data_IF_077968527063
#
_entry.id   IF_077968527063
#
_cell.length_a   1.000
_cell.length_b   1.000
_cell.length_c   1.000
_cell.angle_alpha   90.00
_cell.angle_beta   90.00
_cell.angle_gamma   90.00
#
_symmetry.space_group_name_H-M   'P 1'
#
loop_
_entity.id
_entity.type
_entity.pdbx_description
1 polymer ?
#
# COMPACT_ATOMS: atom_id res chain seq x y z
N UNK A 1 -5.49 -10.40 -1.42
CA UNK A 1 -5.11 -9.85 -0.66
C UNK A 1 -3.55 -9.38 -0.80
N UNK A 2 -3.19 -8.02 -0.17
CA UNK A 2 -1.49 -7.10 -1.07
C UNK A 2 -1.12 -7.52 0.40
N UNK A 3 0.45 -7.70 0.06
CA UNK A 3 1.72 -7.42 1.33
C UNK A 3 1.71 -6.08 1.35
N UNK A 4 2.08 -5.34 2.03
CA UNK A 4 2.60 -4.30 2.39
C UNK A 4 4.58 -4.28 2.22
N UNK A 5 4.63 -3.63 1.13
CA UNK A 5 6.32 -3.16 0.91
C UNK A 5 7.04 -1.80 0.65
N UNK A 6 8.07 -1.91 1.95
CA UNK A 6 9.04 -0.81 2.08
C UNK A 6 10.11 -0.63 0.94
N UNK A 7 10.32 0.31 0.33
CA UNK A 7 11.78 0.04 -0.22
C UNK A 7 12.71 1.57 0.13
N UNK A 8 12.72 1.06 0.61
CA UNK A 8 14.37 2.46 1.55
C UNK A 8 15.63 2.18 0.43
N UNK A 9 15.85 1.17 -0.40
CA UNK A 9 17.17 1.58 -1.61
C UNK A 9 16.54 2.18 -2.64
N UNK A 10 17.47 3.01 -3.25
CA UNK A 10 17.37 3.62 -4.44
C UNK A 10 16.47 3.20 -5.91
N UNK A 11 15.59 3.76 -6.07
CA UNK A 11 14.89 3.80 -7.45
C UNK A 11 15.05 4.37 -8.35
N UNK A 12 14.34 3.95 -9.47
CA UNK A 12 15.10 4.96 -11.05
C UNK A 12 13.70 5.05 -10.92
N UNK A 13 13.95 7.20 -10.69
CA UNK A 13 13.42 8.04 -10.70
C UNK A 13 13.37 8.84 -12.37
N UNK A 14 14.27 8.48 -12.82
CA UNK A 14 14.24 9.60 -14.65
C UNK A 14 12.82 9.72 -14.96
N UNK A 15 12.21 8.82 -14.90
CA UNK A 15 11.08 8.58 -15.58
C UNK A 15 10.09 8.58 -15.62
N UNK A 16 10.18 9.12 -13.94
CA UNK A 16 8.75 9.32 -13.01
C UNK A 16 8.55 10.79 -12.95
N UNK A 17 6.76 11.06 -12.99
CA UNK A 17 6.42 12.41 -13.34
C UNK A 17 6.91 13.40 -12.04
N UNK A 18 6.94 14.79 -12.38
CA UNK A 18 7.75 15.63 -11.41
C UNK A 18 6.83 15.94 -10.28
N UNK A 19 5.36 15.24 -10.05
CA UNK A 19 5.17 15.34 -8.67
C UNK A 19 5.39 13.90 -7.93
N UNK A 20 5.66 12.97 -8.72
CA UNK A 20 6.03 11.91 -8.45
C UNK A 20 6.89 12.07 -7.59
N UNK A 21 8.43 12.75 -8.32
CA UNK A 21 9.69 12.69 -7.89
C UNK A 21 10.08 13.67 -6.65
N UNK A 22 8.80 14.67 -6.22
CA UNK A 22 9.22 15.49 -5.00
C UNK A 22 8.82 14.74 -4.11
N UNK A 23 8.38 13.41 -4.21
CA UNK A 23 7.64 12.65 -2.94
C UNK A 23 8.92 11.73 -2.47
N UNK A 24 9.20 11.97 -1.06
CA UNK A 24 9.99 10.76 -0.63
C UNK A 24 9.61 9.39 -0.66
N UNK A 25 10.17 8.24 -1.97
CA UNK A 25 10.41 6.96 -2.33
C UNK A 25 10.32 5.85 -1.24
N UNK A 26 11.27 6.70 -0.25
CA UNK A 26 12.09 5.46 0.35
C UNK A 26 10.63 5.57 1.97
N UNK A 27 9.93 6.37 2.42
CA UNK A 27 9.08 6.49 3.19
C UNK A 27 7.70 5.37 2.45
N UNK A 28 7.73 5.48 1.13
CA UNK A 28 6.49 5.33 0.53
C UNK A 28 5.97 3.66 0.47
N UNK A 29 4.93 3.82 1.11
CA UNK A 29 4.07 2.05 0.94
C UNK A 29 3.80 2.14 -0.16
N UNK A 30 4.90 0.91 -0.79
CA UNK A 30 4.12 0.22 -1.82
C UNK A 30 3.06 -1.63 -1.48
N UNK A 31 2.20 -1.57 -2.94
CA UNK A 31 1.45 -2.95 -2.45
C UNK A 31 1.91 -4.22 -3.72
N UNK A 32 2.65 -5.04 -3.41
CA UNK A 32 2.56 -6.23 -3.97
C UNK A 32 1.67 -7.41 -3.76
N UNK A 33 1.43 -8.49 -5.15
CA UNK A 33 0.90 -9.55 -4.58
C UNK A 33 1.77 -10.74 -4.83
N UNK A 34 3.18 -10.23 -5.29
CA UNK A 34 4.25 -11.58 -5.34
C UNK A 34 4.95 -11.78 -4.19
N UNK A 35 4.63 -11.94 -3.03
CA UNK A 35 4.92 -12.26 -1.96
C UNK A 35 3.75 -13.21 -1.21
N UNK A 36 3.76 -13.61 0.37
CA UNK A 36 3.11 -14.26 0.71
C UNK A 36 1.26 -13.92 0.46
N UNK A 37 1.23 -12.69 0.26
CA UNK A 37 -0.53 -12.50 0.19
C UNK A 37 -1.58 -12.48 1.43
N UNK A 38 -0.58 -12.19 2.68
CA UNK A 38 -0.70 -12.73 4.09
C UNK A 38 -1.37 -11.08 4.42
N UNK A 39 -1.17 -9.90 3.90
CA UNK A 39 -1.07 -8.55 4.91
C UNK A 39 0.37 -8.48 5.57
N UNK A 40 1.20 -9.33 5.68
CA UNK A 40 2.68 -9.25 5.89
C UNK A 40 3.16 -7.88 5.30
N UNK A 41 4.28 -7.02 6.10
CA UNK A 41 4.74 -6.01 6.03
C UNK A 41 6.59 -6.82 5.86
N UNK A 42 6.90 -6.30 4.23
CA UNK A 42 8.45 -6.68 3.93
C UNK A 42 9.05 -5.11 3.73
N UNK A 43 10.54 -5.51 3.77
CA UNK A 43 11.34 -4.29 3.77
C UNK A 43 12.03 -4.45 2.79
N UNK A 44 12.66 -3.50 1.78
CA UNK A 44 14.28 -3.54 1.65
C UNK A 44 15.06 -2.27 1.92
N UNK A 45 16.12 -3.03 2.94
CA UNK A 45 16.94 -1.75 3.36
C UNK A 45 17.59 -1.27 2.13
N UNK A 46 18.20 0.03 2.61
CA UNK A 46 19.29 0.77 1.60
C UNK A 46 20.44 -0.14 1.17
N UNK A 47 21.05 -1.33 2.05
CA UNK A 47 22.17 -2.27 1.56
C UNK A 47 21.41 -3.16 0.61
N UNK A 48 20.25 -3.43 0.31
CA UNK A 48 19.22 -4.25 -0.80
C UNK A 48 19.15 -5.35 -0.24
N UNK A 49 18.65 -5.30 1.08
CA UNK A 49 18.44 -6.55 1.74
C UNK A 49 17.11 -7.00 1.65
N UNK A 50 16.33 -7.99 1.68
CA UNK A 50 15.05 -8.26 1.66
C UNK A 50 14.26 -9.04 2.95
N UNK A 51 13.74 -8.52 3.74
CA UNK A 51 13.11 -8.18 5.24
C UNK A 51 11.85 -9.08 4.99
N UNK A 52 11.02 -10.16 6.37
CA UNK A 52 9.60 -9.97 6.53
C UNK A 52 10.12 -9.49 7.97
N UNK A 53 8.51 -8.35 7.48
CA UNK A 53 8.21 -7.89 9.70
C UNK A 53 7.60 -9.24 9.96
N UNK A 54 7.85 -10.04 10.76
CA UNK A 54 6.98 -10.67 11.41
C UNK A 54 6.03 -10.20 12.85
N UNK A 55 4.65 -10.32 12.71
CA UNK A 55 3.72 -9.90 13.47
C UNK A 55 2.89 -10.77 14.04
N UNK A 56 2.45 -10.70 14.93
CA UNK A 56 1.08 -11.57 15.73
C UNK A 56 -0.15 -10.47 15.34
N UNK A 57 -0.97 -11.25 15.29
CA UNK A 57 -2.00 -10.59 15.34
C UNK A 57 -2.95 -10.70 16.45
N UNK A 58 -3.65 -9.51 17.59
CA UNK A 58 -4.69 -10.48 18.56
C UNK A 58 -5.91 -9.02 18.46
N UNK A 59 -7.33 -9.89 18.88
CA UNK A 59 -8.42 -9.18 18.94
C UNK A 59 -8.50 -8.49 20.23
N UNK A 60 -8.47 -6.85 20.29
CA UNK A 60 -8.76 -5.99 21.53
C UNK A 60 -9.98 -5.61 21.35
N UNK A 61 -10.35 -6.41 22.28
CA UNK A 61 -12.05 -5.91 22.70
C UNK A 61 -11.94 -4.39 23.30
N UNK A 62 -12.74 -3.40 22.39
CA UNK A 62 -13.22 -2.25 22.82
C UNK A 62 -14.34 -2.13 23.03
N UNK A 63 -15.12 -1.65 24.31
CA UNK A 63 -16.52 -1.38 23.91
C UNK A 63 -16.97 -0.23 23.71
N UNK A 64 -15.74 1.02 23.27
CA UNK A 64 -16.58 2.48 22.77
C UNK A 64 -15.73 2.10 21.23
N UNK A 65 -14.94 1.39 20.94
CA UNK A 65 -14.94 0.84 19.59
C UNK A 65 -16.27 0.74 18.74
N UNK A 66 -16.80 0.96 17.45
CA UNK A 66 -17.60 1.28 16.85
C UNK A 66 -17.95 -0.34 16.33
N UNK A 67 -16.98 -1.11 15.97
CA UNK A 67 -16.73 -2.61 16.14
C UNK A 67 -16.31 -3.51 17.14
N UNK A 68 -16.54 -2.69 18.30
CA UNK A 68 -16.53 -3.64 19.29
C UNK A 68 -14.89 -3.99 19.77
N UNK A 69 -14.16 -3.63 19.44
CA UNK A 69 -12.72 -3.81 19.48
C UNK A 69 -11.99 -3.24 18.30
N UNK A 70 -10.65 -4.23 18.16
CA UNK A 70 -9.70 -3.60 16.77
C UNK A 70 -8.46 -4.75 17.14
N UNK A 71 -8.19 -5.39 16.06
CA UNK A 71 -6.88 -5.82 15.56
C UNK A 71 -5.64 -4.98 15.87
N UNK A 72 -5.08 -5.48 16.70
CA UNK A 72 -3.56 -5.14 17.25
C UNK A 72 -2.39 -5.89 16.44
N UNK A 73 -1.66 -5.20 15.95
CA UNK A 73 -0.63 -5.75 15.52
C UNK A 73 0.54 -5.88 16.89
N UNK A 74 1.30 -7.21 17.23
CA UNK A 74 2.07 -7.60 18.05
C UNK A 74 3.19 -7.68 17.22
N UNK A 75 4.41 -6.52 17.02
CA UNK A 75 6.16 -7.05 16.27
C UNK A 75 6.17 -8.31 17.20
N UNK A 76 6.99 -9.14 16.29
CA UNK A 76 7.93 -10.24 16.45
C UNK A 76 9.27 -9.88 16.53
N UNK A 77 9.56 -9.05 15.05
CA UNK A 77 10.86 -9.04 14.61
C UNK A 77 11.06 -8.94 13.02
N UNK A 78 12.26 -8.69 12.92
CA UNK A 78 12.54 -8.56 11.51
C UNK A 78 13.42 -10.07 10.84
N UNK A 79 12.80 -10.45 9.87
CA UNK A 79 13.69 -12.06 9.57
C UNK A 79 13.97 -11.45 8.27
N UNK A 80 15.46 -11.87 8.17
CA UNK A 80 16.02 -11.69 6.56
C UNK A 80 15.78 -13.21 6.10
N UNK A 81 15.78 -12.55 4.62
CA UNK A 81 14.82 -13.48 3.67
C UNK A 81 15.44 -13.84 2.36
N UNK A 82 16.66 -15.11 2.47
CA UNK A 82 17.24 -15.46 1.40
C UNK A 82 16.58 -16.04 0.32
N UNK A 83 15.56 -15.53 -0.25
CA UNK A 83 14.75 -15.74 -1.60
C UNK A 83 15.58 -15.37 -3.07
N UNK A 84 15.30 -16.15 -3.94
CA UNK A 84 15.60 -15.78 -5.37
C UNK A 84 14.39 -15.37 -6.03
N UNK A 85 14.02 -14.31 -6.70
CA UNK A 85 12.80 -14.37 -7.10
C UNK A 85 12.32 -12.76 -7.59
N UNK A 86 11.68 -12.54 -8.66
CA UNK A 86 11.17 -11.49 -8.97
C UNK A 86 10.09 -10.82 -8.22
N UNK A 87 9.89 -9.76 -7.80
CA UNK A 87 8.68 -8.92 -6.70
C UNK A 87 8.54 -7.69 -7.66
N UNK A 88 6.87 -7.51 -8.24
CA UNK A 88 5.95 -6.65 -8.74
C UNK A 88 5.30 -5.75 -7.84
N UNK A 89 5.72 -4.32 -7.19
CA UNK A 89 5.27 -3.65 -6.57
C UNK A 89 4.77 -2.37 -6.88
N UNK A 90 3.86 -1.84 -6.91
CA UNK A 90 3.07 -0.88 -7.23
C UNK A 90 2.79 0.11 -5.93
N UNK A 91 2.31 1.58 -6.30
CA UNK A 91 2.11 2.46 -5.85
C UNK A 91 1.21 3.23 -6.90
N UNK A 92 -0.15 4.29 -6.41
CA UNK A 92 -0.94 5.46 -6.41
C UNK A 92 -0.01 6.73 -5.94
N UNK A 93 0.31 7.15 -6.66
CA UNK A 93 0.93 8.85 -6.15
C UNK A 93 -0.41 9.81 -6.47
N UNK A 94 -0.58 10.28 -5.62
CA UNK A 94 -1.33 11.71 -6.19
C UNK A 94 -0.83 13.07 -7.18
N UNK A 95 -0.79 13.03 -8.04
CA UNK A 95 -1.03 13.80 -9.12
C UNK A 95 -1.53 15.35 -8.59
N UNK A 96 -2.65 15.42 -9.68
CA UNK A 96 -3.35 17.13 -9.19
C UNK A 96 -5.00 16.94 -9.39
N UNK A 97 -5.52 17.35 -9.03
CA UNK A 97 -6.83 17.49 -8.96
C UNK A 97 -8.00 16.42 -9.46
N UNK A 98 -7.40 15.88 -11.04
CA UNK A 98 -8.14 15.52 -11.80
C UNK A 98 -7.08 14.27 -12.28
N UNK A 99 -5.78 14.09 -11.74
CA UNK A 99 -5.18 13.02 -12.14
C UNK A 99 -4.27 11.96 -11.20
N UNK A 100 -4.23 10.92 -11.03
CA UNK A 100 -3.35 10.48 -10.02
C UNK A 100 -2.19 9.79 -11.20
N UNK A 101 -1.17 9.25 -10.27
CA UNK A 101 0.00 8.00 -11.17
C UNK A 101 -0.64 6.69 -10.41
N UNK A 102 -0.66 5.48 -11.01
CA UNK A 102 -0.10 4.49 -11.52
C UNK A 102 1.27 4.30 -11.22
N UNK A 103 2.21 3.73 -10.74
CA UNK A 103 3.65 3.73 -10.70
C UNK A 103 3.90 2.38 -10.16
N UNK A 104 4.54 1.33 -11.62
CA UNK A 104 5.18 0.12 -10.83
C UNK A 104 6.41 -0.15 -11.23
N UNK A 105 7.00 -0.86 -10.44
CA UNK A 105 8.60 -1.56 -10.33
C UNK A 105 8.63 -3.21 -10.18
N UNK A 106 9.62 -3.59 -11.09
CA UNK A 106 9.90 -5.08 -11.09
C UNK A 106 11.28 -4.78 -10.27
N UNK A 107 11.80 -5.78 -8.55
CA UNK A 107 12.88 -5.83 -8.44
C UNK A 107 12.96 -7.23 -8.23
N UNK A 108 14.16 -7.22 -8.70
CA UNK A 108 15.13 -9.17 -8.50
C UNK A 108 15.74 -9.30 -7.81
N UNK A 109 15.80 -10.30 -6.80
CA UNK A 109 16.32 -10.92 -5.64
C UNK A 109 17.47 -11.96 -5.90
N UNK A 110 18.25 -12.20 -5.67
CA UNK A 110 18.95 -13.39 -5.34
C UNK A 110 19.35 -13.42 -4.02
N UNK A 111 19.20 -15.07 -3.14
CA UNK A 111 19.04 -15.17 -1.89
C UNK A 111 19.30 -14.12 -1.01
N UNK A 112 18.03 -13.18 -1.00
CA UNK A 112 17.66 -12.02 -0.64
C UNK A 112 18.34 -10.65 -0.98
N UNK A 113 19.16 -10.80 -1.59
CA UNK A 113 19.80 -9.27 -2.34
C UNK A 113 19.39 -8.99 -3.07
N UNK A 114 19.10 -7.56 -3.39
CA UNK A 114 18.61 -6.51 -4.50
C UNK A 114 19.61 -6.74 -5.67
N UNK A 115 19.39 -7.26 -6.87
CA UNK A 115 20.22 -7.74 -8.22
C UNK A 115 19.81 -6.14 -8.93
N UNK A 116 19.11 -5.88 -8.83
CA UNK A 116 18.10 -4.70 -9.86
C UNK A 116 16.79 -4.42 -9.32
N UNK A 117 16.41 -3.19 -9.51
CA UNK A 117 14.88 -2.90 -9.74
C UNK A 117 15.05 -1.70 -11.17
N UNK A 118 13.84 -2.16 -11.53
CA UNK A 118 13.39 -1.63 -12.88
C UNK A 118 11.97 -0.61 -12.86
N UNK A 119 11.95 0.56 -13.84
CA UNK A 119 10.71 1.08 -13.69
C UNK A 119 9.66 0.14 -14.73
N UNK A 120 8.66 0.00 -14.35
CA UNK A 120 8.03 -1.15 -15.49
C UNK A 120 7.08 -0.45 -15.80
N UNK A 121 6.10 0.29 -15.19
CA UNK A 121 5.28 1.29 -15.54
C UNK A 121 5.23 2.32 -15.05
N UNK A 122 4.35 3.70 -15.75
CA UNK A 122 3.96 4.61 -15.33
C UNK A 122 2.67 5.15 -16.33
N UNK A 123 1.68 4.95 -15.47
CA UNK A 123 0.37 5.53 -16.18
C UNK A 123 -0.62 6.48 -15.37
N UNK A 124 -1.38 7.62 -16.31
CA UNK A 124 -2.15 8.51 -15.49
C UNK A 124 -3.49 7.50 -15.17
N UNK A 125 -4.22 8.06 -14.42
CA UNK A 125 -5.56 7.36 -13.64
C UNK A 125 -5.97 8.32 -13.41
N UNK A 126 -6.82 8.40 -13.31
CA UNK A 126 -8.76 9.57 -12.80
C UNK A 126 -8.42 9.54 -11.38
N UNK A 127 -8.19 10.74 -11.00
CA UNK A 127 -8.51 10.92 -9.25
C UNK A 127 -10.05 11.18 -9.14
N UNK A 128 -11.11 10.24 -9.47
CA UNK A 128 -12.17 10.13 -9.13
C UNK A 128 -12.34 9.33 -7.81
N UNK A 129 -11.38 7.82 -7.87
CA UNK A 129 -11.41 7.10 -7.32
C UNK A 129 -10.93 7.73 -5.48
N UNK A 130 -9.81 8.07 -5.81
CA UNK A 130 -9.44 9.56 -4.64
C UNK A 130 -10.22 10.36 -4.07
N UNK A 131 -10.65 10.88 -4.68
CA UNK A 131 -11.95 12.24 -4.47
C UNK A 131 -12.88 11.33 -3.79
N UNK A 132 -13.85 10.57 -4.30
CA UNK A 132 -14.72 9.48 -4.08
C UNK A 132 -14.31 8.54 -2.63
N UNK A 133 -13.05 8.16 -2.33
CA UNK A 133 -12.73 7.91 -1.07
C UNK A 133 -12.82 8.94 0.22
N UNK A 134 -11.98 9.84 -0.90
CA UNK A 134 -11.90 11.32 0.83
C UNK A 134 -13.42 11.30 0.97
N UNK A 135 -14.27 11.65 -0.09
CA UNK A 135 -15.49 12.02 0.23
C UNK A 135 -16.41 11.50 1.58
N UNK A 136 -16.32 9.39 1.39
CA UNK A 136 -16.78 8.46 1.75
C UNK A 136 -15.89 8.85 3.39
N UNK A 137 -14.55 8.88 3.01
CA UNK A 137 -13.97 9.06 4.69
C UNK A 137 -14.57 10.24 5.57
N UNK A 138 -14.88 11.07 4.85
CA UNK A 138 -15.18 12.40 5.63
C UNK A 138 -16.74 12.59 6.15
N UNK A 139 -17.75 12.03 5.17
CA UNK A 139 -19.09 11.14 5.45
C UNK A 139 -19.26 10.24 7.01
N UNK A 140 -18.11 9.00 6.96
CA UNK A 140 -17.90 8.53 7.82
C UNK A 140 -17.52 9.13 8.96
N UNK A 141 -16.08 9.99 9.22
CA UNK A 141 -16.00 10.74 9.91
C UNK A 141 -17.03 11.64 10.57
N UNK A 142 -18.00 12.13 9.69
CA UNK A 142 -18.92 13.17 10.38
C UNK A 142 -19.86 12.52 10.70
N UNK A 143 -20.03 11.17 10.31
CA UNK A 143 -21.28 10.03 11.09
C UNK A 143 -20.83 9.94 12.54
N UNK A 144 -19.63 9.54 13.00
CA UNK A 144 -18.95 8.76 13.92
C UNK A 144 -18.85 10.40 15.39
N UNK A 145 -18.89 11.45 14.93
CA UNK A 145 -18.70 12.46 15.46
C UNK A 145 -20.26 13.51 15.73
N UNK A 146 -21.56 12.95 15.10
CA UNK A 146 -22.58 12.86 15.16
C UNK A 146 -23.49 12.18 16.55
N UNK A 147 -22.73 10.65 16.42
CA UNK A 147 -22.95 9.76 17.39
C UNK A 147 -22.27 10.15 18.71
N UNK A 148 -21.02 10.34 18.54
CA UNK A 148 -20.39 10.97 19.91
C UNK A 148 -20.07 12.41 20.04
N UNK A 149 -20.85 13.19 20.85
CA UNK A 149 -21.03 14.22 21.28
C UNK A 149 -19.97 14.03 22.88
N UNK A 150 -18.93 12.79 22.67
CA UNK A 150 -18.51 12.37 24.34
C UNK A 150 -17.38 11.39 23.98
N UNK A 151 -16.81 11.50 23.16
CA UNK A 151 -15.35 10.95 22.50
C UNK A 151 -14.35 11.35 21.24
N UNK A 152 -13.29 12.23 22.38
CA UNK A 152 -12.04 12.45 21.86
C UNK A 152 -11.19 11.11 21.27
N UNK A 153 -11.44 10.64 20.39
CA UNK A 153 -10.07 9.47 19.84
C UNK A 153 -10.16 9.04 18.41
N UNK A 154 -9.05 8.73 17.82
CA UNK A 154 -8.94 8.00 17.25
C UNK A 154 -9.12 8.99 15.15
N UNK A 155 -8.56 9.16 15.07
CA UNK A 155 -8.40 10.32 13.53
C UNK A 155 -7.25 9.19 12.56
N UNK A 156 -6.31 9.17 12.89
CA UNK A 156 -4.77 8.14 12.66
C UNK A 156 -5.28 6.95 12.27
N UNK A 157 -5.64 5.60 12.15
CA UNK A 157 -6.16 4.47 11.71
C UNK A 157 -6.38 4.74 10.41
N UNK A 158 -7.68 5.42 10.30
CA UNK A 158 -9.05 5.08 9.39
C UNK A 158 -8.41 5.68 8.07
N UNK A 159 -7.05 6.42 7.98
CA UNK A 159 -6.37 7.09 6.91
C UNK A 159 -6.04 6.15 5.69
N UNK A 160 -5.60 5.02 6.69
CA UNK A 160 -5.08 3.61 6.13
C UNK A 160 -6.10 2.83 5.38
N UNK A 161 -6.69 2.30 5.83
CA UNK A 161 -7.76 1.33 5.83
C UNK A 161 -8.82 1.80 4.28
N UNK A 162 -9.27 3.17 4.20
CA UNK A 162 -9.86 3.51 3.60
C UNK A 162 -8.95 3.40 1.87
N UNK A 163 -7.42 3.87 2.10
CA UNK A 163 -7.02 4.34 0.47
C UNK A 163 -6.84 3.11 0.19
N UNK A 164 -6.67 2.21 0.89
CA UNK A 164 -5.89 0.73 0.12
C UNK A 164 -6.73 -0.25 -0.65
N UNK A 165 -8.17 -0.32 0.02
CA UNK A 165 -8.94 -1.87 -0.28
C UNK A 165 -9.90 -0.58 -1.28
N UNK A 166 -10.10 0.56 -1.85
CA UNK A 166 -10.97 0.81 -2.84
C UNK A 166 -10.11 0.73 -4.30
N UNK A 167 -9.08 1.40 -4.04
CA UNK A 167 -8.02 1.64 -5.27
C UNK A 167 -7.94 0.53 -5.81
N UNK A 168 -7.52 -1.00 -5.37
CA UNK A 168 -7.17 -2.50 -5.42
C UNK A 168 -8.13 -2.58 -6.04
N UNK A 169 -9.32 -2.79 -5.57
CA UNK A 169 -10.88 -3.08 -6.20
C UNK A 169 -11.05 -2.71 -7.87
N UNK A 170 -10.89 -1.07 -8.09
CA UNK A 170 -11.29 -0.58 -9.33
C UNK A 170 -10.02 -1.08 -10.09
N UNK A 171 -8.89 -1.30 -10.21
CA UNK A 171 -8.03 -2.29 -10.53
C UNK A 171 -7.66 -3.64 -10.88
N UNK A 172 -8.14 -4.38 -10.62
CA UNK A 172 -8.55 -5.82 -10.71
C UNK A 172 -9.96 -5.87 -11.59
N UNK A 173 -10.71 -5.28 -11.69
CA UNK A 173 -11.62 -5.15 -12.62
C UNK A 173 -11.44 -5.08 -14.33
N UNK A 174 -10.45 -4.31 -13.97
CA UNK A 174 -10.20 -3.53 -15.47
C UNK A 174 -9.11 -4.51 -16.27
N UNK A 175 -7.66 -5.46 -15.64
CA UNK A 175 -6.92 -6.41 -16.11
C UNK A 175 -7.86 -7.72 -15.91
N UNK A 176 -8.48 -7.82 -15.48
CA UNK A 176 -9.46 -9.40 -16.24
C UNK A 176 -9.86 -9.25 -17.30
N UNK A 177 -10.70 -7.75 -17.49
CA UNK A 177 -11.22 -7.68 -18.97
C UNK A 177 -10.15 -7.69 -20.17
N UNK A 178 -8.78 -7.21 -19.88
CA UNK A 178 -7.40 -7.57 -21.35
C UNK A 178 -7.33 -9.01 -21.46
N UNK A 179 -7.34 -9.96 -20.74
CA UNK A 179 -6.92 -11.24 -20.34
C UNK A 179 -7.95 -11.83 -21.31
N UNK A 180 -9.15 -11.72 -21.46
CA UNK A 180 -10.36 -12.18 -21.94
C UNK A 180 -10.33 -11.97 -23.26
N UNK A 181 -10.00 -11.06 -23.95
CA UNK A 181 -9.78 -10.06 -25.25
C UNK A 181 -8.47 -10.84 -26.12
N UNK A 182 -7.75 -11.56 -25.65
CA UNK A 182 -6.49 -12.34 -26.49
C UNK A 182 -6.66 -13.91 -26.46
N UNK A 183 -7.51 -14.38 -26.35
CA UNK A 183 -8.04 -15.92 -27.01
C UNK A 183 -9.37 -15.62 -27.61
#
# INVERSE_FOLDING_TARGET
MFDTFLFEAELPTEKLPDSVKKVDLSEAEFQTTDLNKSMDTWSVSNAGKLFLHEADTSFVKDKEHPLGGYIQEIPKGIKHIEETKSVHFYKVFEGNDETDYWVSFDALFRKGNLVSVDLCQVEEVPAEARKEAQEKAKEFAKSLTKTRSTLKFVAKPLKYLIGVSLIGLAFVGRNMGRLHSKL
#
